data_IF_212225888719
#
_entry.id   IF_212225888719
#
_cell.length_a   1.000
_cell.length_b   1.000
_cell.length_c   1.000
_cell.angle_alpha   90.00
_cell.angle_beta   90.00
_cell.angle_gamma   90.00
#
_symmetry.space_group_name_H-M   'P 1'
#
loop_
_entity.id
_entity.type
_entity.pdbx_description
1 polymer ?
#
# COMPACT_ATOMS: atom_id res chain seq x y z
N UNK A 1 -22.40 2.56 4.03
CA UNK A 1 -20.54 2.71 3.68
C UNK A 1 -20.17 1.41 3.93
N UNK A 2 -19.72 0.82 2.56
CA UNK A 2 -18.23 0.20 2.60
C UNK A 2 -16.67 0.91 2.91
N UNK A 3 -16.06 0.06 4.10
CA UNK A 3 -15.16 0.72 4.24
C UNK A 3 -14.20 0.00 3.72
N UNK A 4 -13.87 -1.25 3.71
CA UNK A 4 -12.70 -1.77 3.44
C UNK A 4 -12.23 -1.87 1.98
N UNK A 5 -10.88 -1.35 1.50
CA UNK A 5 -10.36 -1.51 0.35
C UNK A 5 -9.24 -1.83 -0.03
N UNK A 6 -9.15 -3.42 -0.83
CA UNK A 6 -7.72 -3.95 -1.12
C UNK A 6 -7.46 -3.27 -2.91
N UNK A 7 -6.05 -2.40 -2.25
CA UNK A 7 -5.28 -2.55 -3.10
C UNK A 7 -4.69 -3.33 -4.05
N UNK A 8 -4.65 -3.79 -5.30
CA UNK A 8 -4.19 -4.76 -5.79
C UNK A 8 -3.57 -4.77 -7.39
N UNK A 9 -2.54 -5.55 -7.70
CA UNK A 9 -1.58 -5.63 -8.72
C UNK A 9 -0.66 -3.98 -9.27
N UNK A 10 -0.05 -4.13 -8.24
CA UNK A 10 1.22 -2.87 -8.03
C UNK A 10 1.77 -2.61 -9.44
N UNK A 11 1.34 -1.56 -10.17
CA UNK A 11 1.94 -1.45 -11.46
C UNK A 11 3.58 -0.73 -11.66
N UNK A 12 4.13 -0.49 -10.48
CA UNK A 12 5.26 -0.25 -10.24
C UNK A 12 6.34 -0.86 -10.60
N UNK A 13 6.22 -2.37 -10.93
CA UNK A 13 7.65 -3.12 -11.35
C UNK A 13 7.88 -3.23 -12.61
N UNK A 14 6.84 -2.61 -13.65
CA UNK A 14 6.41 -2.37 -14.73
C UNK A 14 7.00 -1.23 -15.43
N UNK A 15 6.68 -0.19 -14.70
CA UNK A 15 6.54 1.33 -14.81
C UNK A 15 7.79 1.85 -14.89
N UNK A 16 8.24 2.74 -16.06
CA UNK A 16 9.66 3.47 -16.11
C UNK A 16 9.44 4.57 -15.25
N UNK A 17 10.38 4.86 -14.50
CA UNK A 17 10.56 6.05 -13.08
C UNK A 17 11.11 7.36 -14.07
N UNK A 18 10.73 7.82 -13.36
CA UNK A 18 11.26 9.95 -13.98
C UNK A 18 11.24 10.98 -12.99
N UNK A 19 11.89 12.11 -12.94
CA UNK A 19 11.38 13.56 -12.40
C UNK A 19 12.29 13.42 -10.85
N UNK A 20 12.00 14.60 -10.10
CA UNK A 20 12.44 15.18 -9.29
C UNK A 20 13.86 14.56 -9.71
N UNK A 21 15.02 14.87 -8.42
CA UNK A 21 16.06 14.70 -8.22
C UNK A 21 16.74 13.80 -7.14
N UNK A 22 17.01 13.33 -7.61
CA UNK A 22 17.24 11.93 -7.10
C UNK A 22 18.97 11.43 -6.85
N UNK A 23 19.46 11.09 -5.39
CA UNK A 23 20.61 10.86 -5.14
C UNK A 23 21.57 9.59 -5.64
N UNK A 24 22.75 9.45 -6.77
CA UNK A 24 23.03 8.23 -7.34
C UNK A 24 23.15 7.43 -6.44
N UNK A 25 23.62 7.06 -5.51
CA UNK A 25 23.44 5.97 -4.57
C UNK A 25 22.30 5.56 -4.02
N UNK A 26 21.04 6.36 -4.14
CA UNK A 26 19.95 5.16 -3.53
C UNK A 26 19.30 6.32 -4.59
N UNK A 27 18.86 5.64 -5.83
CA UNK A 27 18.59 6.14 -7.52
C UNK A 27 16.68 5.97 -7.16
N UNK A 28 15.99 6.92 -7.51
CA UNK A 28 14.47 6.53 -7.98
C UNK A 28 14.07 5.13 -8.48
N UNK A 29 14.97 4.45 -9.37
CA UNK A 29 15.06 3.01 -9.48
C UNK A 29 14.60 2.13 -8.69
N UNK A 30 15.24 2.52 -7.05
CA UNK A 30 14.90 1.94 -5.65
C UNK A 30 13.52 1.67 -5.31
N UNK A 31 12.54 2.68 -6.44
CA UNK A 31 11.17 2.45 -5.34
C UNK A 31 10.70 1.03 -5.92
N UNK A 32 11.16 0.14 -7.08
CA UNK A 32 10.38 -0.62 -7.54
C UNK A 32 11.26 -2.21 -6.97
N UNK A 33 12.14 -1.97 -6.39
CA UNK A 33 12.08 -3.10 -5.47
C UNK A 33 11.60 -3.55 -4.71
N UNK A 34 11.05 -4.93 -4.29
CA UNK A 34 10.41 -5.65 -3.25
C UNK A 34 11.07 -5.38 -1.91
N UNK A 35 12.80 -5.26 -1.84
CA UNK A 35 12.99 -5.18 -0.43
C UNK A 35 12.99 -3.81 0.10
N UNK A 36 11.82 -3.51 1.11
CA UNK A 36 11.93 -2.20 1.54
C UNK A 36 13.13 -1.39 1.89
N UNK A 37 14.13 -2.06 2.24
CA UNK A 37 15.00 -1.71 2.99
C UNK A 37 16.39 -0.97 1.95
N UNK A 38 15.82 -1.36 0.66
CA UNK A 38 16.21 -0.57 -0.74
C UNK A 38 15.81 1.21 -0.57
N UNK A 39 15.92 1.89 -0.15
CA UNK A 39 15.56 2.79 0.01
C UNK A 39 15.47 3.87 -1.28
N UNK A 40 15.35 4.82 -1.85
CA UNK A 40 15.53 6.16 -2.99
C UNK A 40 15.40 7.46 -2.17
N UNK A 41 16.34 8.35 -2.25
CA UNK A 41 16.53 9.54 -1.54
C UNK A 41 16.66 10.41 -2.26
N UNK A 42 15.83 11.84 -2.42
CA UNK A 42 15.82 12.78 -3.22
C UNK A 42 16.75 13.77 -2.64
N UNK A 43 17.79 14.66 -3.50
CA UNK A 43 18.43 15.43 -2.98
C UNK A 43 17.74 16.77 -2.40
N UNK A 44 16.77 16.66 -2.32
CA UNK A 44 16.03 18.10 -0.93
C UNK A 44 14.44 17.47 -0.65
N UNK A 45 14.11 18.58 0.16
CA UNK A 45 12.57 18.42 0.57
C UNK A 45 11.68 19.21 -0.19
N UNK A 46 11.49 19.85 -1.27
CA UNK A 46 10.89 20.50 -2.05
C UNK A 46 10.04 19.39 -3.13
N UNK A 47 9.02 19.63 -3.50
CA UNK A 47 7.97 18.68 -4.45
C UNK A 47 8.94 18.97 -5.86
N UNK A 48 10.35 19.83 -6.26
CA UNK A 48 10.72 19.95 -7.35
C UNK A 48 12.04 19.04 -7.12
N UNK A 49 12.38 18.44 -6.06
CA UNK A 49 13.16 16.99 -5.79
C UNK A 49 12.50 16.04 -5.55
N UNK A 50 11.44 16.03 -5.14
CA UNK A 50 10.42 14.65 -4.63
C UNK A 50 9.19 14.33 -5.89
N UNK A 51 9.81 14.89 -7.18
CA UNK A 51 8.46 14.60 -7.87
C UNK A 51 9.02 13.07 -8.29
N UNK A 52 7.77 12.30 -8.89
CA UNK A 52 7.41 10.94 -9.30
C UNK A 52 7.07 10.78 -10.29
N UNK A 53 7.78 10.69 -11.62
CA UNK A 53 6.60 10.22 -12.76
C UNK A 53 6.63 9.25 -13.32
N UNK A 54 5.31 8.31 -13.57
CA UNK A 54 5.38 7.33 -13.56
C UNK A 54 4.73 6.77 -15.05
N UNK A 55 5.46 6.37 -15.98
CA UNK A 55 4.94 5.33 -17.24
C UNK A 55 4.68 4.50 -16.91
N UNK A 56 3.56 4.13 -16.86
CA UNK A 56 3.15 2.79 -16.84
C UNK A 56 2.62 2.00 -18.66
N UNK A 57 3.76 2.40 -19.37
CA UNK A 57 3.80 2.12 -20.86
C UNK A 57 2.32 1.40 -21.56
N UNK A 58 1.00 1.75 -20.86
CA UNK A 58 -0.17 2.13 -21.79
C UNK A 58 -1.34 2.42 -20.49
N UNK A 59 -2.21 2.91 -20.78
CA UNK A 59 -3.38 3.28 -19.91
C UNK A 59 -3.46 2.22 -18.84
N UNK A 60 -3.47 2.14 -17.40
CA UNK A 60 -3.75 1.14 -16.61
C UNK A 60 -4.75 1.66 -15.37
N UNK A 61 -5.70 0.51 -14.93
CA UNK A 61 -6.23 1.13 -14.30
C UNK A 61 -5.73 1.48 -13.02
N UNK A 62 -5.83 2.32 -12.28
CA UNK A 62 -5.43 2.79 -10.80
C UNK A 62 -6.60 3.41 -10.05
N UNK A 63 -6.53 3.12 -8.42
CA UNK A 63 -7.20 4.05 -7.75
C UNK A 63 -6.24 3.82 -6.37
N UNK A 64 -5.52 2.95 -6.31
CA UNK A 64 -4.59 3.16 -4.36
C UNK A 64 -3.45 3.66 -5.22
N UNK A 65 -3.33 4.44 -4.22
CA UNK A 65 -1.30 4.84 -3.49
C UNK A 65 -0.91 4.29 -2.51
N UNK A 66 0.24 3.70 -2.19
CA UNK A 66 1.01 3.49 -1.07
C UNK A 66 2.41 3.88 -0.97
N UNK A 67 2.69 4.80 -0.30
CA UNK A 67 4.44 5.39 -0.29
C UNK A 67 5.01 4.46 1.48
N UNK A 68 5.26 3.71 0.74
CA UNK A 68 5.99 2.40 2.09
C UNK A 68 7.54 2.91 2.50
N UNK A 69 7.63 2.96 3.33
CA UNK A 69 9.11 3.02 4.27
C UNK A 69 9.53 4.82 4.46
N UNK A 70 8.74 5.34 4.53
CA UNK A 70 9.07 7.09 4.13
C UNK A 70 9.41 7.91 5.27
N UNK A 71 9.95 8.77 5.01
CA UNK A 71 10.68 9.69 5.92
C UNK A 71 9.27 10.98 5.92
N UNK A 72 8.42 10.85 5.14
CA UNK A 72 7.46 12.41 5.14
C UNK A 72 6.86 12.65 6.66
N UNK A 73 7.14 13.74 7.10
CA UNK A 73 6.20 14.00 8.03
C UNK A 73 4.63 14.38 8.13
N UNK A 74 3.72 14.29 9.36
CA UNK A 74 2.53 14.67 9.36
C UNK A 74 2.40 16.55 9.18
N UNK A 75 3.46 17.07 8.54
CA UNK A 75 3.00 18.22 8.43
C UNK A 75 3.29 18.46 6.74
N UNK A 76 4.13 17.03 6.09
CA UNK A 76 3.95 17.29 4.74
C UNK A 76 2.88 16.77 4.08
N UNK A 77 2.68 16.58 2.29
CA UNK A 77 1.74 17.02 1.56
C UNK A 77 2.33 15.75 0.38
N UNK A 78 1.58 14.70 -0.01
CA UNK A 78 1.27 14.22 -1.05
C UNK A 78 0.05 14.39 -1.77
N UNK A 79 0.78 14.59 -3.52
CA UNK A 79 -0.58 14.69 -4.54
C UNK A 79 -0.60 13.86 -5.29
N UNK A 80 -0.95 12.86 -6.13
CA UNK A 80 -1.07 12.19 -6.93
C UNK A 80 -2.28 12.86 -8.30
N UNK A 81 -1.73 12.71 -9.27
CA UNK A 81 -2.10 12.93 -11.16
C UNK A 81 -2.05 12.07 -11.75
N UNK A 82 -2.97 11.82 -12.36
CA UNK A 82 -3.05 11.00 -13.21
C UNK A 82 -3.60 11.64 -15.04
N UNK A 83 -3.06 11.18 -16.16
CA UNK A 83 -2.75 11.80 -17.45
C UNK A 83 -2.81 10.95 -18.45
N UNK A 84 -3.42 11.14 -19.47
CA UNK A 84 -2.82 10.16 -20.74
C UNK A 84 -1.61 10.96 -21.67
N UNK A 85 -1.74 12.26 -20.74
CA UNK A 85 -0.69 13.75 -22.06
C UNK A 85 0.40 13.06 -20.80
N UNK A 86 1.59 13.06 -21.92
CA UNK A 86 3.07 13.34 -20.96
C UNK A 86 3.08 14.66 -20.23
N UNK A 87 2.84 15.55 -20.59
CA UNK A 87 2.71 17.27 -20.00
C UNK A 87 1.58 16.90 -18.94
N UNK A 88 0.89 16.17 -18.51
CA UNK A 88 -0.29 16.53 -17.34
C UNK A 88 -1.14 17.33 -17.45
N UNK A 89 -1.50 17.46 -18.65
CA UNK A 89 -2.94 18.17 -19.25
C UNK A 89 -3.70 17.72 -20.53
N UNK A 90 -4.67 17.68 -20.66
CA UNK A 90 -5.57 17.75 -19.53
C UNK A 90 -5.39 16.21 -18.09
N UNK A 91 -5.69 16.38 -16.51
CA UNK A 91 -5.90 15.25 -15.79
C UNK A 91 -6.81 14.69 -15.75
N UNK A 92 -6.86 13.31 -15.62
CA UNK A 92 -7.83 12.33 -16.05
C UNK A 92 -8.13 12.07 -14.28
N UNK A 93 -7.04 12.26 -13.37
CA UNK A 93 -7.46 12.10 -11.87
C UNK A 93 -6.53 13.29 -11.15
N UNK A 94 -7.04 13.63 -10.17
CA UNK A 94 -6.09 14.27 -9.52
C UNK A 94 -6.93 14.11 -7.75
N UNK A 95 -5.80 13.52 -6.86
CA UNK A 95 -6.13 13.95 -5.45
C UNK A 95 -6.57 15.57 -5.12
N UNK A 96 -5.38 16.02 -5.50
CA UNK A 96 -5.44 17.40 -4.08
C UNK A 96 -3.96 17.19 -3.82
N UNK A 97 -3.49 18.37 -2.78
CA UNK A 97 -2.73 17.99 -1.70
C UNK A 97 -2.90 17.39 -0.88
N UNK A 98 -2.53 16.29 -0.06
CA UNK A 98 -3.13 15.47 0.86
C UNK A 98 -2.28 15.05 1.82
N UNK A 99 -2.88 15.89 3.22
CA UNK A 99 -1.71 15.81 4.48
C UNK A 99 -1.23 14.44 4.56
N UNK A 100 -0.62 14.00 4.64
CA UNK A 100 0.12 12.68 5.88
C UNK A 100 -0.34 12.84 7.12
N UNK A 101 -0.91 11.37 7.45
CA UNK A 101 -1.31 11.10 8.38
C UNK A 101 -0.16 11.10 9.56
N UNK A 102 0.00 11.28 11.03
CA UNK A 102 0.91 10.93 11.82
C UNK A 102 0.98 9.25 11.78
N UNK A 103 2.40 8.76 12.11
CA UNK A 103 3.15 7.78 12.10
C UNK A 103 3.01 7.17 13.53
N UNK A 104 2.81 6.36 14.25
CA UNK A 104 3.00 5.64 15.44
C UNK A 104 3.46 4.55 15.61
N UNK A 105 3.33 3.66 14.29
CA UNK A 105 4.02 2.47 14.22
C UNK A 105 5.47 3.00 13.11
N UNK A 106 6.57 2.69 14.34
CA UNK A 106 7.49 3.16 13.62
C UNK A 106 8.56 2.27 12.85
N UNK A 107 8.18 1.34 12.63
CA UNK A 107 9.04 -0.02 11.76
C UNK A 107 9.33 0.48 10.35
N UNK A 108 7.97 0.41 9.87
CA UNK A 108 7.81 1.08 8.27
C UNK A 108 6.44 2.04 8.18
N UNK A 109 7.05 3.00 8.22
CA UNK A 109 5.75 4.44 8.06
C UNK A 109 5.02 4.03 6.06
N UNK A 110 4.09 4.01 6.61
CA UNK A 110 3.29 3.90 5.23
C UNK A 110 1.86 4.71 5.09
N UNK A 111 2.01 5.41 4.27
CA UNK A 111 1.44 6.56 3.50
C UNK A 111 0.46 5.92 2.62
N UNK A 112 -0.98 5.81 2.98
CA UNK A 112 -2.49 5.24 1.62
C UNK A 112 -2.93 6.39 1.50
N UNK A 113 -3.52 6.47 0.05
CA UNK A 113 -4.11 7.49 -0.42
C UNK A 113 -5.29 6.09 -1.76
N UNK A 114 -6.57 6.68 -1.23
CA UNK A 114 -7.68 6.10 -2.68
C UNK A 114 -7.88 7.95 -3.02
N UNK A 115 -8.16 7.13 -4.30
CA UNK A 115 -8.82 8.43 -5.15
C UNK A 115 -10.20 8.22 -5.55
N UNK A 116 -10.51 7.03 -4.52
CA UNK A 116 -12.23 7.12 -4.83
C UNK A 116 -13.14 6.19 -6.01
N UNK A 117 -12.36 6.44 -6.51
CA UNK A 117 -12.94 5.65 -7.93
C UNK A 117 -11.13 4.81 -8.55
N UNK A 118 -11.97 4.51 -10.07
CA UNK A 118 -10.89 3.92 -10.86
C UNK A 118 -10.38 4.54 -12.10
N UNK A 119 -9.21 5.01 -11.96
CA UNK A 119 -8.97 5.94 -13.01
C UNK A 119 -7.91 5.15 -14.21
N UNK A 120 -8.23 5.37 -15.45
CA UNK A 120 -7.44 4.47 -16.58
C UNK A 120 -6.81 5.71 -17.09
N UNK A 121 -5.48 5.49 -16.79
CA UNK A 121 -4.36 6.55 -17.34
C UNK A 121 -3.42 5.82 -17.69
N UNK A 122 -2.38 6.53 -18.18
CA UNK A 122 -0.84 5.86 -18.75
C UNK A 122 0.43 6.84 -17.59
N UNK A 123 0.02 7.89 -18.00
CA UNK A 123 1.24 8.33 -17.11
C UNK A 123 0.57 9.26 -15.56
N UNK A 124 1.39 9.44 -14.25
CA UNK A 124 0.75 9.21 -13.07
C UNK A 124 2.45 9.90 -12.44
N UNK A 125 1.65 11.28 -11.77
CA UNK A 125 2.81 12.08 -10.72
C UNK A 125 2.88 11.79 -9.52
N UNK A 126 3.49 11.35 -8.76
CA UNK A 126 3.33 11.67 -7.37
C UNK A 126 4.57 13.09 -7.00
N UNK A 127 3.64 14.14 -6.54
CA UNK A 127 4.47 15.14 -5.88
C UNK A 127 4.59 15.76 -4.27
N UNK A 128 5.36 15.09 -3.89
CA UNK A 128 5.87 14.87 -2.32
C UNK A 128 6.23 16.56 -2.02
N UNK A 129 5.55 17.02 -0.87
CA UNK A 129 6.25 18.09 -0.23
C UNK A 129 6.23 18.29 1.48
N UNK A 130 7.69 18.34 2.07
CA UNK A 130 7.74 18.32 3.12
C UNK A 130 9.04 19.04 3.51
N UNK A 131 9.08 20.40 3.41
CA UNK A 131 10.10 21.52 3.06
C UNK A 131 11.14 21.69 4.69
N UNK A 132 10.47 21.73 5.64
CA UNK A 132 10.71 21.30 6.91
C UNK A 132 11.33 20.00 7.21
N UNK A 133 11.39 19.58 6.87
CA UNK A 133 11.72 17.83 7.00
C UNK A 133 13.42 18.10 7.58
N UNK A 134 13.50 17.56 8.67
CA UNK A 134 14.96 17.51 9.27
C UNK A 134 16.29 16.80 8.78
N UNK A 135 15.81 15.86 8.45
CA UNK A 135 16.67 15.14 7.31
C UNK A 135 17.18 15.89 5.94
N UNK A 136 16.72 16.68 5.70
CA UNK A 136 16.79 17.16 4.37
C UNK A 136 17.17 16.72 2.95
N UNK A 137 16.19 15.74 3.11
CA UNK A 137 15.85 14.68 1.83
C UNK A 137 14.95 14.26 1.99
N UNK A 138 13.80 13.46 1.05
CA UNK A 138 12.57 12.84 1.15
C UNK A 138 13.67 11.54 1.02
N UNK A 139 13.35 10.18 1.77
CA UNK A 139 13.05 8.73 1.58
C UNK A 139 11.99 7.93 1.40
N UNK A 140 11.50 7.00 0.46
CA UNK A 140 11.32 5.75 0.39
C UNK A 140 11.67 4.70 -0.02
N UNK A 141 11.14 3.82 0.46
CA UNK A 141 11.41 2.50 0.33
C UNK A 141 10.79 1.94 -0.75
N UNK A 142 9.44 1.55 -0.81
CA UNK A 142 8.26 1.18 -1.84
C UNK A 142 7.33 2.55 -2.23
N UNK A 143 7.02 2.37 -3.60
CA UNK A 143 5.74 2.71 -4.39
C UNK A 143 4.71 1.07 -4.09
N UNK A 144 4.05 1.99 -3.83
CA UNK A 144 2.08 0.92 -4.55
C UNK A 144 1.29 1.88 -5.73
N UNK A 145 1.57 1.45 -6.46
CA UNK A 145 0.44 2.42 -7.36
C UNK A 145 -0.46 0.91 -8.34
N UNK A 146 -1.43 1.20 -7.86
CA UNK A 146 -2.57 -0.08 -8.67
C UNK A 146 -3.40 0.10 -8.51
N UNK A 147 -4.72 -0.91 -8.79
CA UNK A 147 -6.36 -0.91 -8.82
C UNK A 147 -6.51 -1.14 -7.32
N UNK A 148 -8.00 -0.96 -7.46
CA UNK A 148 -8.36 -1.37 -6.26
C UNK A 148 -10.08 -1.66 -6.01
N UNK A 149 -9.83 -2.58 -5.40
CA UNK A 149 -11.40 -3.21 -5.16
C UNK A 149 -12.10 -2.95 -4.13
N UNK A 150 -13.12 -2.63 -4.19
CA UNK A 150 -13.83 -2.69 -2.28
C UNK A 150 -15.36 -3.19 -3.21
N UNK A 151 -15.57 -4.12 -1.96
CA UNK A 151 -16.95 -4.96 -2.35
C UNK A 151 -18.39 -3.54 -2.77
N UNK A 152 -19.42 -3.97 -3.01
CA UNK A 152 -20.26 -3.16 -4.04
C UNK A 152 -21.20 -2.71 -2.84
N UNK A 153 -21.67 -3.81 -2.18
CA UNK A 153 -22.89 -4.05 -1.57
C UNK A 153 -22.81 -4.54 0.24
N UNK A 154 -21.47 -5.46 0.51
CA UNK A 154 -21.31 -5.44 1.20
C UNK A 154 -19.69 -4.77 2.33
N UNK A 155 -19.37 -4.92 3.34
CA UNK A 155 -18.12 -4.80 4.29
C UNK A 155 -17.73 -5.70 4.67
N UNK A 156 -16.36 -6.21 5.45
CA UNK A 156 -16.15 -6.85 6.13
C UNK A 156 -17.38 -7.26 7.19
N UNK A 157 -17.23 -8.48 7.84
CA UNK A 157 -18.12 -8.91 8.93
C UNK A 157 -17.62 -8.20 10.37
N UNK A 158 -18.43 -7.87 11.37
CA UNK A 158 -17.47 -7.87 12.32
C UNK A 158 -17.02 -8.98 13.36
N UNK A 159 -15.81 -9.00 13.70
CA UNK A 159 -14.94 -10.14 14.51
C UNK A 159 -13.76 -10.25 13.31
N UNK A 160 -13.29 -8.16 12.73
CA UNK A 160 -11.85 -9.19 12.42
C UNK A 160 -10.78 -8.76 13.34
N UNK A 161 -9.82 -9.62 13.02
CA UNK A 161 -8.57 -9.48 13.67
C UNK A 161 -7.66 -8.68 13.85
N UNK A 162 -7.32 -7.78 14.39
CA UNK A 162 -5.69 -6.96 13.99
C UNK A 162 -4.95 -7.63 15.23
N UNK A 163 -3.81 -8.26 14.63
CA UNK A 163 -2.89 -8.78 15.80
C UNK A 163 -1.53 -8.67 15.18
N UNK A 164 -0.44 -8.42 15.96
CA UNK A 164 0.62 -8.87 15.71
C UNK A 164 1.51 -10.43 15.98
N UNK A 165 2.31 -10.56 14.93
CA UNK A 165 3.41 -11.58 14.74
C UNK A 165 4.87 -11.20 14.87
N UNK A 166 5.32 -12.09 16.06
CA UNK A 166 6.35 -11.87 16.54
C UNK A 166 7.34 -13.01 16.13
N UNK A 167 8.22 -12.73 14.79
CA UNK A 167 9.35 -14.18 14.75
C UNK A 167 10.41 -14.01 15.37
N UNK A 168 10.68 -13.59 16.82
CA UNK A 168 11.82 -13.79 17.73
C UNK A 168 11.61 -15.23 18.20
N UNK A 169 12.90 -15.79 17.90
CA UNK A 169 13.30 -17.06 18.24
C UNK A 169 13.79 -17.00 19.99
N UNK A 170 12.76 -17.54 21.03
CA UNK A 170 13.22 -17.70 22.40
C UNK A 170 14.09 -19.21 22.34
N UNK A 171 15.49 -19.08 23.03
CA UNK A 171 16.50 -20.12 23.96
C UNK A 171 16.09 -19.92 25.02
N UNK A 172 16.01 -21.42 25.62
CA UNK A 172 16.54 -21.47 27.06
C UNK A 172 17.91 -22.36 27.15
N UNK A 173 18.90 -21.38 27.92
CA UNK A 173 19.82 -21.90 28.12
C UNK A 173 20.07 -23.05 29.25
N UNK A 174 20.61 -23.94 29.36
CA UNK A 174 21.12 -25.37 30.45
C UNK A 174 20.98 -25.30 31.60
N UNK A 175 20.98 -23.28 31.97
CA UNK A 175 21.19 -22.53 33.01
C UNK A 175 20.10 -22.17 33.37
N UNK A 176 19.07 -22.18 32.67
CA UNK A 176 17.41 -22.06 32.78
C UNK A 176 17.53 -20.30 32.57
N UNK A 177 18.37 -19.62 31.79
CA UNK A 177 18.22 -18.20 31.50
C UNK A 177 17.56 -18.14 29.90
N UNK A 178 16.73 -17.22 29.91
CA UNK A 178 15.95 -17.16 28.23
C UNK A 178 16.98 -16.11 27.68
N UNK A 179 17.34 -16.57 26.90
CA UNK A 179 17.74 -15.70 25.64
C UNK A 179 16.58 -15.52 24.20
N UNK A 180 16.59 -14.51 23.74
CA UNK A 180 15.81 -13.84 22.58
C UNK A 180 16.09 -13.23 21.82
N UNK A 181 16.28 -13.82 20.92
CA UNK A 181 16.90 -13.78 19.58
C UNK A 181 16.07 -12.55 18.57
N UNK A 182 15.68 -11.46 18.80
CA UNK A 182 14.92 -10.33 18.76
C UNK A 182 14.93 -9.87 17.28
N UNK A 183 13.78 -10.29 16.23
CA UNK A 183 13.27 -10.04 14.89
C UNK A 183 12.16 -8.92 14.94
N UNK A 184 12.22 -7.71 13.67
CA UNK A 184 11.14 -6.83 14.00
C UNK A 184 9.86 -7.52 13.95
N UNK A 185 9.01 -7.48 14.43
CA UNK A 185 7.50 -7.71 14.56
C UNK A 185 6.64 -7.35 13.29
N UNK A 186 5.96 -7.57 12.93
CA UNK A 186 4.61 -7.45 11.72
C UNK A 186 3.59 -7.82 11.91
N UNK A 187 2.40 -6.98 11.52
CA UNK A 187 1.12 -6.66 11.65
C UNK A 187 0.41 -8.02 11.02
N UNK A 188 -0.68 -8.44 11.13
CA UNK A 188 -2.09 -9.34 10.62
C UNK A 188 -2.97 -8.74 10.90
N UNK A 189 -3.40 -9.06 9.48
CA UNK A 189 -5.33 -8.72 9.99
C UNK A 189 -5.84 -9.71 9.54
N UNK A 190 -7.02 -10.24 9.88
CA UNK A 190 -7.96 -11.53 9.30
C UNK A 190 -9.48 -10.42 8.73
N UNK A 191 -10.30 -10.64 7.74
CA UNK A 191 -11.45 -10.54 7.37
C UNK A 191 -12.39 -11.95 7.12
N UNK A 192 -13.51 -11.28 7.53
CA UNK A 192 -14.15 -11.93 6.46
C UNK A 192 -15.15 -11.42 6.21
N UNK A 193 -15.47 -11.44 5.23
CA UNK A 193 -16.72 -10.36 3.89
C UNK A 193 -17.81 -11.84 3.78
N UNK A 194 -19.35 -11.39 4.05
CA UNK A 194 -20.25 -12.25 4.04
C UNK A 194 -21.12 -11.42 3.05
N UNK A 195 -21.88 -12.13 2.63
CA UNK A 195 -22.65 -11.98 1.34
C UNK A 195 -22.48 -11.22 0.43
N UNK A 196 -21.27 -11.65 -0.23
CA UNK A 196 -20.87 -11.41 -1.44
C UNK A 196 -22.07 -11.68 -2.53
N UNK A 197 -21.64 -10.24 -3.67
CA UNK A 197 -22.11 -10.56 -4.64
C UNK A 197 -21.60 -11.72 -5.71
N UNK A 198 -22.46 -12.57 -6.66
CA UNK A 198 -21.08 -13.38 -7.27
C UNK A 198 -20.47 -12.81 -8.05
N UNK A 199 -20.22 -11.77 -8.44
CA UNK A 199 -19.63 -10.68 -9.46
C UNK A 199 -17.93 -10.70 -8.42
N UNK A 200 -18.21 -10.26 -7.50
CA UNK A 200 -17.07 -10.09 -6.47
C UNK A 200 -17.09 -10.78 -5.82
N UNK A 201 -17.61 -12.11 -5.99
CA UNK A 201 -16.52 -13.41 -5.12
C UNK A 201 -16.02 -13.82 -6.93
N UNK A 202 -16.71 -13.85 -7.81
CA UNK A 202 -15.75 -15.06 -9.13
C UNK A 202 -14.60 -13.61 -9.54
N UNK A 203 -15.18 -12.30 -9.93
CA UNK A 203 -14.50 -11.71 -10.92
C UNK A 203 -13.23 -10.98 -10.26
N UNK A 204 -13.54 -10.29 -8.73
CA UNK A 204 -12.71 -10.34 -7.92
C UNK A 204 -11.57 -10.56 -7.30
N UNK A 205 -12.25 -11.74 -6.31
CA UNK A 205 -11.52 -12.15 -4.65
C UNK A 205 -10.90 -13.13 -5.20
N UNK A 206 -11.74 -14.28 -6.46
CA UNK A 206 -11.09 -14.98 -7.01
C UNK A 206 -10.03 -15.03 -7.92
N UNK A 207 -10.05 -13.72 -8.61
CA UNK A 207 -8.93 -13.42 -10.05
C UNK A 207 -7.82 -12.66 -9.06
N UNK A 208 -7.86 -12.02 -7.72
CA UNK A 208 -6.94 -11.15 -6.88
C UNK A 208 -6.59 -12.74 -6.08
N UNK A 209 -7.13 -13.49 -5.82
CA UNK A 209 -6.35 -14.72 -5.41
C UNK A 209 -5.51 -15.18 -6.59
N UNK A 210 -5.88 -15.69 -7.62
CA UNK A 210 -5.51 -16.42 -8.71
C UNK A 210 -4.25 -15.45 -8.94
N UNK A 211 -4.21 -14.30 -9.54
CA UNK A 211 -3.06 -13.24 -9.99
C UNK A 211 -2.11 -13.41 -8.98
N UNK A 212 -2.57 -12.95 -7.70
CA UNK A 212 -1.41 -12.32 -6.41
C UNK A 212 -0.69 -13.60 -5.90
N UNK A 213 -1.65 -15.30 -5.80
CA UNK A 213 -0.40 -15.57 -4.92
C UNK A 213 -0.65 -15.71 -3.47
N UNK A 214 0.47 -16.23 -2.95
CA UNK A 214 1.25 -15.77 -1.58
C UNK A 214 2.44 -14.90 -1.61
N UNK A 215 2.77 -14.68 -3.00
CA UNK A 215 3.98 -13.66 -2.78
C UNK A 215 3.76 -12.34 -3.59
N UNK A 216 2.88 -12.08 -4.36
CA UNK A 216 2.34 -11.04 -4.50
C UNK A 216 1.96 -10.19 -3.30
N UNK A 217 2.51 -8.67 -3.68
CA UNK A 217 1.96 -7.66 -2.43
C UNK A 217 0.45 -7.18 -3.07
N UNK A 218 -0.16 -6.73 -1.93
CA UNK A 218 -1.84 -6.19 -2.16
C UNK A 218 -1.08 -4.54 -0.94
N UNK A 219 -2.04 -3.39 -0.96
CA UNK A 219 -2.35 -2.75 -0.21
C UNK A 219 -3.57 -2.37 0.35
N UNK A 220 -3.44 -2.67 1.78
CA UNK A 220 -4.86 -2.95 2.46
C UNK A 220 -5.02 -1.31 2.98
N UNK A 221 -6.75 -1.16 2.59
CA UNK A 221 -7.18 -0.45 3.89
C UNK A 221 -8.44 -0.63 4.41
N UNK A 222 -8.27 -0.49 5.75
CA UNK A 222 -9.65 -0.87 6.36
C UNK A 222 -10.59 0.05 6.31
N UNK A 223 -10.00 1.36 6.22
CA UNK A 223 -11.60 2.36 5.91
C UNK A 223 -10.31 3.83 5.03
N UNK A 224 -10.78 3.71 3.86
CA UNK A 224 -9.84 4.90 3.16
C UNK A 224 -9.85 6.52 3.69
N UNK A 225 -10.89 6.69 4.65
CA UNK A 225 -11.75 8.03 5.07
C UNK A 225 -11.12 8.04 6.17
N UNK A 226 -10.67 7.50 7.15
CA UNK A 226 -9.37 7.48 8.41
C UNK A 226 -8.58 7.65 8.37
N UNK A 227 -7.93 9.22 8.64
CA UNK A 227 -6.32 9.75 8.74
C UNK A 227 -6.11 9.09 10.27
N UNK A 228 -6.69 8.91 11.05
CA UNK A 228 -6.54 8.78 12.33
C UNK A 228 -5.67 7.60 12.91
N UNK A 229 -6.09 6.52 12.73
CA UNK A 229 -5.64 5.10 12.53
C UNK A 229 -5.08 4.81 11.67
N UNK A 230 -5.48 4.77 10.45
CA UNK A 230 -4.71 4.96 9.10
C UNK A 230 -2.97 4.21 9.11
N UNK A 231 -2.26 4.84 9.86
CA UNK A 231 -0.27 4.24 10.19
C UNK A 231 -1.13 3.01 10.75
N UNK A 232 -1.57 2.46 11.25
CA UNK A 232 -2.15 0.82 12.30
C UNK A 232 -2.58 0.22 11.14
N UNK A 233 -3.83 0.37 10.58
CA UNK A 233 -5.02 -0.44 9.81
C UNK A 233 -4.48 -0.49 8.64
N UNK A 234 -3.90 0.84 7.94
CA UNK A 234 -3.29 0.06 6.40
C UNK A 234 -2.07 0.44 6.25
N UNK A 235 -1.34 -1.49 5.31
CA UNK A 235 -0.41 -1.53 5.41
C UNK A 235 -0.02 -2.25 4.03
N UNK A 236 1.15 -2.26 3.93
CA UNK A 236 1.51 -2.82 2.53
C UNK A 236 1.96 -4.49 2.99
N UNK A 237 0.90 -5.46 2.35
CA UNK A 237 1.08 -6.97 3.19
C UNK A 237 1.28 -8.06 1.64
N UNK A 238 1.03 -9.25 2.19
CA UNK A 238 0.70 -10.04 1.05
C UNK A 238 -0.42 -11.46 1.89
N UNK A 239 -1.14 -11.40 0.81
CA UNK A 239 -1.87 -12.71 1.30
C UNK A 239 -1.20 -13.82 2.05
N UNK A 240 -1.70 -14.17 3.16
CA UNK A 240 -0.90 -15.46 3.96
C UNK A 240 -2.03 -16.31 3.81
N UNK A 241 -2.97 -16.18 3.45
CA UNK A 241 -4.12 -17.63 3.11
C UNK A 241 -4.65 -17.14 2.37
N UNK A 242 -4.56 -18.07 0.90
CA UNK A 242 -5.76 -18.03 -0.17
C UNK A 242 -7.01 -17.78 0.04
N UNK A 243 -7.88 -16.78 -0.12
CA UNK A 243 -9.41 -17.05 0.22
C UNK A 243 -9.98 -18.03 -0.22
N UNK A 244 -10.87 -19.22 0.60
CA UNK A 244 -11.69 -19.88 -0.06
C UNK A 244 -13.23 -19.31 -0.62
N UNK A 245 -13.79 -19.20 -1.75
CA UNK A 245 -15.10 -18.94 -1.77
C UNK A 245 -15.91 -20.01 -1.25
N UNK A 246 -17.03 -19.35 -0.24
CA UNK A 246 -18.02 -20.37 0.81
C UNK A 246 -19.43 -20.11 -0.20
N UNK A 247 -20.23 -21.26 -0.04
CA UNK A 247 -21.38 -20.84 -0.82
C UNK A 247 -22.41 -21.07 0.17
N UNK A 248 -23.15 -19.96 1.33
CA UNK A 248 -23.54 -20.61 2.56
C UNK A 248 -25.03 -20.61 2.45
N UNK A 249 -25.99 -19.41 1.24
CA UNK A 249 -26.94 -19.36 0.84
C UNK A 249 -26.86 -19.47 -0.72
N UNK A 250 -27.80 -19.63 -1.40
CA UNK A 250 -28.56 -19.17 -2.67
C UNK A 250 -28.10 -17.81 -2.97
N UNK A 251 -27.01 -17.57 -4.39
CA UNK A 251 -27.14 -16.23 -4.82
C UNK A 251 -25.85 -15.34 -3.54
N UNK A 252 -25.79 -15.79 -2.44
CA UNK A 252 -24.82 -14.83 -1.27
C UNK A 252 -23.40 -16.12 -1.29
N UNK A 253 -22.72 -15.35 -1.16
CA UNK A 253 -21.20 -15.71 -1.20
C UNK A 253 -20.26 -15.14 0.01
N UNK A 254 -19.19 -15.84 0.24
CA UNK A 254 -18.52 -15.53 1.52
C UNK A 254 -16.86 -15.71 1.15
N UNK A 255 -15.44 -15.22 1.32
CA UNK A 255 -13.86 -14.87 1.36
C UNK A 255 -14.01 -14.92 2.93
N UNK A 256 -13.25 -15.51 3.37
CA UNK A 256 -11.88 -15.01 4.38
C UNK A 256 -10.72 -14.54 3.91
N UNK A 257 -10.42 -13.44 4.55
CA UNK A 257 -9.12 -13.13 3.64
C UNK A 257 -7.62 -13.16 5.52
N UNK A 258 -6.42 -13.26 5.01
CA UNK A 258 -5.89 -13.48 6.14
C UNK A 258 -4.52 -12.34 5.39
N UNK A 259 -3.90 -11.14 5.79
CA UNK A 259 -3.12 -10.43 5.67
C UNK A 259 -2.19 -10.72 6.43
N UNK A 260 -0.63 -10.54 5.60
CA UNK A 260 0.85 -10.01 6.90
C UNK A 260 1.16 -9.37 6.32
N UNK A 261 1.64 -8.34 7.37
CA UNK A 261 2.73 -7.08 6.30
C UNK A 261 3.96 -7.86 6.29
N UNK A 262 4.36 -6.56 5.07
CA UNK A 262 5.89 -6.83 4.54
C UNK A 262 7.03 -5.82 5.58
N UNK A 263 7.79 -6.11 5.72
CA UNK A 263 8.61 -5.48 6.52
C UNK A 263 9.97 -5.30 5.81
N UNK A 264 10.69 -4.52 6.22
CA UNK A 264 12.34 -4.02 5.66
C UNK A 264 13.13 -4.79 6.17
#
# INVERSE_FOLDING_TARGET
MAFFLLGHTNRIDAATLSGGTWNSLYPLTNLQDAALARVARSVGTTSGASTIVIDCGAAKDIRTLGLVNHNIRSTGTVRLEGSNAVGFSPLVADSGAVTVYADTVAANPTFTLDLGAVYLARYWRITISDSGNPAGYIRLGRVFLGDGWQPTETNFSWGKILGIENPSVVSVLPSGRRVVDVRPPSRNQKYQIKDLTKSDALREVFQIAWTHGLDKEVLLFEDPADNTYADVNNFLATIRQLPAIEYPYLDAYSAAFEFSEIIA
#
